data_IF_716187585950
#
_entry.id   IF_716187585950
#
_cell.length_a   1.000
_cell.length_b   1.000
_cell.length_c   1.000
_cell.angle_alpha   90.00
_cell.angle_beta   90.00
_cell.angle_gamma   90.00
#
_symmetry.space_group_name_H-M   'P 1'
#
loop_
_entity.id
_entity.type
_entity.pdbx_description
1 polymer ?
#
# COMPACT_ATOMS: atom_id res chain seq x y z
N UNK A 1 9.50 18.97 17.02
CA UNK A 1 8.33 19.15 17.66
C UNK A 1 6.95 19.29 17.16
N UNK A 2 5.83 17.95 17.48
CA UNK A 2 4.75 18.29 17.05
C UNK A 2 3.67 19.41 17.29
N UNK A 3 3.61 19.46 16.35
CA UNK A 3 2.49 21.39 16.70
C UNK A 3 1.08 20.62 16.48
N UNK A 4 0.26 20.41 17.71
CA UNK A 4 -0.88 19.80 17.90
C UNK A 4 -1.91 21.14 17.24
N UNK A 5 -2.38 20.81 16.48
CA UNK A 5 -3.42 21.36 16.08
C UNK A 5 -4.52 21.55 16.96
N UNK A 6 -4.99 22.91 17.39
CA UNK A 6 -6.65 22.61 18.32
C UNK A 6 -7.89 22.39 17.45
N UNK A 7 -8.27 21.07 18.28
CA UNK A 7 -9.45 20.44 17.36
C UNK A 7 -10.30 21.70 16.76
N UNK A 8 -10.92 21.19 15.68
CA UNK A 8 -12.52 22.32 15.15
C UNK A 8 -13.38 21.80 16.09
N UNK A 9 -14.03 23.16 16.30
CA UNK A 9 -15.49 23.30 16.73
C UNK A 9 -15.57 22.62 18.23
N UNK A 10 -14.35 22.72 19.26
CA UNK A 10 -14.30 21.87 20.71
C UNK A 10 -14.29 20.23 20.42
N UNK A 11 -14.47 19.70 19.59
CA UNK A 11 -14.47 18.14 19.62
C UNK A 11 -12.89 17.74 20.17
N UNK A 12 -12.73 16.75 21.08
CA UNK A 12 -11.86 15.92 21.30
C UNK A 12 -10.79 15.28 20.42
N UNK A 13 -11.32 15.66 18.84
CA UNK A 13 -10.53 14.77 17.63
C UNK A 13 -9.92 16.04 16.59
N UNK A 14 -9.24 15.40 15.50
CA UNK A 14 -9.26 15.97 14.78
C UNK A 14 -9.86 15.29 13.54
N UNK A 15 -10.60 15.77 13.01
CA UNK A 15 -11.09 15.39 11.55
C UNK A 15 -10.65 15.77 9.92
N UNK A 16 -10.60 14.74 9.66
CA UNK A 16 -10.18 14.97 8.16
C UNK A 16 -10.59 14.43 7.36
N UNK A 17 -11.06 14.97 6.40
CA UNK A 17 -12.07 14.68 5.35
C UNK A 17 -10.68 13.82 4.35
N UNK A 18 -11.72 12.47 3.81
CA UNK A 18 -10.90 11.64 2.82
C UNK A 18 -11.51 12.36 1.22
N UNK A 19 -10.23 11.95 0.37
CA UNK A 19 -10.76 12.72 -1.05
C UNK A 19 -11.43 11.81 -1.43
N UNK A 20 -12.54 12.12 -2.20
CA UNK A 20 -13.00 11.58 -3.23
C UNK A 20 -12.64 10.09 -4.06
N UNK A 21 -13.47 8.97 -4.37
CA UNK A 21 -12.96 7.76 -4.89
C UNK A 21 -13.65 7.60 -6.08
N UNK A 22 -14.15 8.60 -6.34
CA UNK A 22 -15.21 8.25 -7.88
C UNK A 22 -14.47 8.00 -9.13
N UNK A 23 -13.24 8.89 -8.99
CA UNK A 23 -12.45 8.62 -9.96
C UNK A 23 -11.34 7.34 -10.80
N UNK A 24 -11.71 6.19 -8.91
CA UNK A 24 -10.98 5.11 -9.11
C UNK A 24 -12.04 3.85 -9.67
N UNK A 25 -13.43 4.22 -9.09
CA UNK A 25 -13.72 3.37 -9.18
C UNK A 25 -15.73 4.18 -8.66
N UNK A 26 -16.68 4.58 -9.68
CA UNK A 26 -17.80 4.87 -9.50
C UNK A 26 -19.62 4.63 -8.63
N UNK A 27 -18.68 3.42 -8.75
CA UNK A 27 -19.68 2.06 -7.99
C UNK A 27 -19.33 1.43 -6.61
N UNK A 28 -18.43 1.90 -6.40
CA UNK A 28 -17.55 1.44 -5.47
C UNK A 28 -17.14 2.36 -3.94
N UNK A 29 -17.26 1.71 -2.70
CA UNK A 29 -17.08 3.06 -1.62
C UNK A 29 -15.58 1.92 -0.60
N UNK A 30 -14.80 3.08 -0.72
CA UNK A 30 -13.94 3.11 -0.24
C UNK A 30 -13.43 3.77 1.07
N UNK A 31 -13.38 3.11 2.25
CA UNK A 31 -13.34 2.90 3.67
C UNK A 31 -11.72 3.03 4.06
N UNK A 32 -11.34 3.78 5.38
CA UNK A 32 -10.12 4.08 5.82
C UNK A 32 -9.84 2.69 6.28
N UNK A 33 -8.48 1.94 5.99
CA UNK A 33 -8.18 1.12 6.91
C UNK A 33 -6.91 1.28 8.25
N UNK A 34 -5.33 0.57 7.49
CA UNK A 34 -4.40 1.17 8.68
C UNK A 34 -4.17 2.57 8.31
N UNK A 35 -3.06 3.10 9.12
CA UNK A 35 -2.54 4.54 8.97
C UNK A 35 -1.28 4.30 9.74
N UNK A 36 -0.19 5.16 8.70
CA UNK A 36 1.00 5.64 9.48
C UNK A 36 1.57 6.85 9.49
N UNK A 37 2.35 7.36 10.19
CA UNK A 37 2.82 9.27 9.99
C UNK A 37 4.07 9.21 9.79
N UNK A 38 4.41 10.31 9.30
CA UNK A 38 5.56 10.32 9.28
C UNK A 38 6.24 12.10 8.89
N UNK A 39 7.22 12.99 8.62
CA UNK A 39 7.17 14.01 8.26
C UNK A 39 7.62 14.10 6.54
N UNK A 40 6.20 13.96 5.74
CA UNK A 40 6.57 13.84 4.53
C UNK A 40 7.42 14.85 3.78
N UNK A 41 7.27 16.10 4.27
CA UNK A 41 7.44 16.93 2.93
C UNK A 41 9.43 17.71 3.79
N UNK A 42 9.34 17.36 5.43
CA UNK A 42 10.33 17.67 5.88
C UNK A 42 10.56 19.11 6.81
N UNK A 43 9.13 19.33 6.82
CA UNK A 43 8.95 20.79 7.52
C UNK A 43 8.45 20.43 8.78
N UNK A 44 8.98 19.34 9.78
CA UNK A 44 8.40 19.30 10.89
C UNK A 44 7.43 19.20 11.66
N UNK A 45 5.98 18.68 10.43
CA UNK A 45 4.86 18.36 11.04
C UNK A 45 4.77 16.82 10.44
N UNK A 46 4.10 16.02 11.05
CA UNK A 46 3.93 14.90 10.24
C UNK A 46 2.72 14.95 10.01
N UNK A 47 2.25 13.99 8.26
CA UNK A 47 1.38 14.00 7.72
C UNK A 47 0.59 12.40 8.34
N UNK A 48 -0.34 11.63 6.92
CA UNK A 48 -0.51 10.54 7.57
C UNK A 48 -0.72 10.05 6.38
N UNK A 49 -0.29 8.90 5.86
CA UNK A 49 -0.16 7.11 4.66
C UNK A 49 -1.15 6.70 5.39
N UNK A 50 -2.43 7.09 4.51
CA UNK A 50 -3.40 5.67 4.59
C UNK A 50 -3.67 4.99 4.01
N UNK A 51 -3.91 3.87 4.31
CA UNK A 51 -4.45 2.50 3.00
C UNK A 51 -6.19 2.55 3.24
N UNK A 52 -6.46 2.56 2.11
CA UNK A 52 -7.94 2.26 1.96
C UNK A 52 -7.94 1.27 1.42
N UNK A 53 -9.41 0.24 1.84
CA UNK A 53 -9.87 -1.31 0.97
C UNK A 53 -11.33 -0.34 0.69
N UNK A 54 -12.01 -0.88 -0.36
CA UNK A 54 -13.30 -1.09 -0.80
C UNK A 54 -14.28 -1.99 0.40
N UNK A 55 -15.24 -1.34 0.72
CA UNK A 55 -16.23 -1.40 1.45
C UNK A 55 -16.88 -2.80 1.33
N UNK A 56 -16.70 -3.87 1.87
CA UNK A 56 -16.91 -4.94 1.44
C UNK A 56 -18.46 -6.09 2.46
N UNK A 57 -19.87 -5.45 2.10
CA UNK A 57 -21.08 -5.30 3.24
C UNK A 57 -20.75 -6.98 3.44
N UNK A 58 -20.36 -8.27 3.42
CA UNK A 58 -19.83 -9.61 3.65
C UNK A 58 -20.12 -9.49 5.25
N UNK A 59 -20.88 -9.84 5.79
CA UNK A 59 -20.89 -10.57 7.46
C UNK A 59 -19.73 -11.02 7.27
N UNK A 60 -18.83 -11.68 6.97
CA UNK A 60 -17.92 -13.12 7.05
C UNK A 60 -16.69 -11.87 7.43
N UNK A 61 -16.71 -12.29 8.95
CA UNK A 61 -15.04 -11.52 9.12
C UNK A 61 -13.91 -11.79 8.55
N UNK A 62 -14.05 -12.04 7.38
CA UNK A 62 -12.54 -12.71 6.84
C UNK A 62 -12.38 -11.56 5.98
N UNK A 63 -10.79 -11.50 5.95
CA UNK A 63 -10.57 -11.23 5.10
C UNK A 63 -11.15 -10.72 3.46
N UNK A 64 -11.93 -9.21 3.28
CA UNK A 64 -11.65 -8.76 1.82
C UNK A 64 -12.75 -10.54 1.36
N UNK A 65 -13.09 -11.65 1.23
CA UNK A 65 -13.91 -12.12 0.52
C UNK A 65 -14.90 -11.50 -0.08
N UNK A 66 -14.89 -11.04 -1.33
CA UNK A 66 -15.45 -10.64 -2.29
C UNK A 66 -16.56 -11.77 -3.01
N UNK A 67 -17.13 -12.23 -2.42
CA UNK A 67 -17.87 -13.32 -3.49
C UNK A 67 -17.85 -12.53 -5.53
N UNK A 68 -17.35 -11.21 -5.79
CA UNK A 68 -17.31 -10.91 -6.35
C UNK A 68 -16.19 -11.08 -7.84
N UNK A 69 -16.52 -11.50 -8.98
CA UNK A 69 -15.57 -11.75 -10.14
C UNK A 69 -14.58 -11.08 -10.09
N UNK A 70 -14.15 -9.82 -9.16
CA UNK A 70 -13.30 -8.57 -9.12
C UNK A 70 -12.80 -7.98 -8.80
N UNK A 71 -11.46 -8.41 -8.14
CA UNK A 71 -10.39 -7.88 -7.23
C UNK A 71 -10.05 -6.40 -7.57
N UNK A 72 -10.40 -5.51 -6.44
CA UNK A 72 -10.53 -3.96 -6.03
C UNK A 72 -8.99 -3.69 -5.86
N UNK A 73 -8.49 -2.86 -6.33
CA UNK A 73 -7.38 -1.67 -5.90
C UNK A 73 -7.07 -1.14 -4.67
N UNK A 74 -5.95 -1.68 -3.91
CA UNK A 74 -5.82 -1.18 -2.54
C UNK A 74 -5.07 0.19 -2.79
N UNK A 75 -5.49 1.34 -2.15
CA UNK A 75 -5.30 2.83 -2.18
C UNK A 75 -4.23 2.89 -1.27
N UNK A 76 -3.37 3.61 -1.19
CA UNK A 76 -2.70 4.74 -0.67
C UNK A 76 -3.14 6.25 -0.66
N UNK A 77 -3.00 6.85 0.33
CA UNK A 77 -3.14 8.25 0.27
C UNK A 77 -2.50 8.95 1.40
N UNK A 78 -1.69 10.08 1.15
CA UNK A 78 -1.46 11.00 1.79
C UNK A 78 -2.31 12.11 1.92
N UNK A 79 -2.23 12.64 3.41
CA UNK A 79 -3.06 13.96 4.12
C UNK A 79 -1.93 14.53 5.05
N UNK A 80 -2.04 16.09 4.46
CA UNK A 80 -1.93 16.93 5.89
C UNK A 80 -3.11 16.93 7.00
N UNK A 81 -2.16 17.21 8.56
CA UNK A 81 -3.40 17.63 9.41
C UNK A 81 -4.30 18.43 9.09
N UNK A 82 -4.32 19.02 8.16
CA UNK A 82 -5.30 20.48 7.74
C UNK A 82 -6.26 20.12 6.80
N UNK A 83 -6.14 18.61 6.79
CA UNK A 83 -7.15 17.85 5.38
C UNK A 83 -6.50 18.38 4.24
N UNK A 84 -5.07 18.96 3.81
CA UNK A 84 -4.99 19.13 2.31
C UNK A 84 -4.83 17.54 2.16
N UNK A 85 -4.98 17.22 0.81
CA UNK A 85 -5.06 15.88 0.02
C UNK A 85 -3.47 15.80 -0.48
N UNK A 86 -2.51 15.20 -0.83
CA UNK A 86 -0.82 15.88 -1.41
C UNK A 86 -1.08 14.21 -2.34
N UNK A 87 -1.42 12.86 -1.86
CA UNK A 87 -1.35 12.59 -3.68
C UNK A 87 -2.13 11.02 -2.71
N UNK A 88 -2.42 9.95 -4.14
CA UNK A 88 -2.83 8.72 -4.15
C UNK A 88 -1.98 7.89 -5.21
N UNK A 89 -2.06 6.76 -4.21
CA UNK A 89 -0.87 5.39 -4.82
C UNK A 89 -2.25 4.40 -5.40
N UNK A 90 -2.31 3.89 -6.41
CA UNK A 90 -3.48 3.27 -6.71
C UNK A 90 -2.38 2.04 -6.82
N UNK A 91 -2.66 0.81 -5.82
CA UNK A 91 -1.60 -0.74 -6.11
C UNK A 91 -1.94 -1.35 -7.18
N UNK A 92 -2.84 -1.05 -8.32
CA UNK A 92 -3.07 -1.90 -9.56
C UNK A 92 -3.88 -3.31 -8.82
N UNK A 93 -4.00 -4.11 -10.22
CA UNK A 93 -5.02 -5.06 -9.95
C UNK A 93 -3.89 -6.22 -9.39
N UNK A 94 -3.09 -6.23 -9.41
CA UNK A 94 -1.92 -7.93 -8.57
C UNK A 94 -1.69 -7.57 -7.49
N UNK A 95 -1.71 -6.37 -6.80
CA UNK A 95 -1.35 -6.44 -5.21
C UNK A 95 -2.83 -6.91 -4.71
N UNK A 96 -2.84 -7.91 -3.65
CA UNK A 96 -4.16 -8.12 -3.05
C UNK A 96 -4.61 -7.30 -1.87
N UNK A 97 -5.90 -7.19 -1.95
CA UNK A 97 -6.22 -6.26 -0.67
C UNK A 97 -6.15 -6.64 0.76
N UNK A 98 -6.82 -5.66 1.61
CA UNK A 98 -6.74 -6.39 2.65
C UNK A 98 -5.95 -6.23 3.63
N UNK A 99 -5.82 -7.10 4.90
CA UNK A 99 -4.84 -6.74 6.28
C UNK A 99 -3.38 -7.30 5.84
N UNK A 100 -3.50 -7.85 4.88
CA UNK A 100 -2.03 -8.37 4.43
C UNK A 100 -0.81 -7.29 3.42
N UNK A 101 -1.85 -6.03 2.49
CA UNK A 101 -1.27 -5.54 2.26
C UNK A 101 -0.47 -4.10 3.54
N UNK A 102 0.41 -4.05 4.18
CA UNK A 102 1.22 -3.59 4.94
C UNK A 102 2.20 -3.12 4.15
N UNK A 103 2.87 -1.51 5.18
CA UNK A 103 3.60 0.18 4.35
C UNK A 103 4.43 -0.04 5.23
N UNK A 104 5.39 0.87 5.23
CA UNK A 104 6.27 1.23 6.15
C UNK A 104 6.68 3.05 6.04
N UNK A 105 6.51 3.82 6.65
CA UNK A 105 6.90 4.96 6.69
C UNK A 105 8.16 5.30 7.63
N UNK A 106 9.44 5.98 6.93
CA UNK A 106 9.94 5.84 7.67
C UNK A 106 11.15 6.97 6.97
N UNK A 107 12.14 7.67 7.66
CA UNK A 107 13.18 8.59 6.73
C UNK A 107 14.33 7.52 6.91
N UNK A 108 14.51 7.06 5.98
CA UNK A 108 15.30 5.92 5.14
C UNK A 108 16.73 5.96 5.06
N UNK A 109 17.03 7.32 4.55
CA UNK A 109 17.98 7.64 3.47
C UNK A 109 18.84 9.06 5.07
N UNK A 110 17.94 9.43 5.59
CA UNK A 110 18.60 10.24 6.96
C UNK A 110 18.45 11.30 6.19
N UNK A 111 17.65 11.92 4.98
CA UNK A 111 17.39 13.59 4.52
C UNK A 111 16.49 14.15 6.00
N UNK A 112 15.81 13.64 6.50
CA UNK A 112 14.84 13.96 7.51
C UNK A 112 13.51 14.72 7.12
N UNK A 113 13.15 13.82 5.91
CA UNK A 113 11.75 13.31 5.06
C UNK A 113 11.44 12.07 5.35
N UNK A 114 10.52 11.79 5.08
CA UNK A 114 10.01 10.28 5.28
C UNK A 114 9.31 9.40 3.95
N UNK A 115 10.63 8.56 3.84
CA UNK A 115 9.57 7.67 2.55
C UNK A 115 8.97 6.83 2.68
N UNK A 116 7.90 6.23 1.98
CA UNK A 116 7.11 4.77 1.92
C UNK A 116 7.77 3.87 1.11
N UNK A 117 7.96 2.49 2.17
CA UNK A 117 7.70 0.99 1.49
C UNK A 117 6.70 0.68 1.38
N UNK A 118 6.77 -0.12 0.25
CA UNK A 118 5.51 -0.65 -0.40
C UNK A 118 5.58 -2.11 -1.13
N UNK A 119 4.99 -2.90 -1.04
CA UNK A 119 4.90 -4.06 -2.24
C UNK A 119 4.20 -3.65 -3.45
N UNK A 120 4.28 -3.26 -4.73
CA UNK A 120 4.15 -2.58 -5.83
C UNK A 120 4.15 -4.09 -7.30
N UNK A 121 3.51 -3.72 -8.49
CA UNK A 121 3.49 -4.70 -9.50
C UNK A 121 3.15 -3.60 -10.28
N UNK A 122 3.31 -4.93 -12.12
CA UNK A 122 2.49 -4.08 -12.87
C UNK A 122 0.96 -3.67 -12.68
N UNK A 123 0.84 -2.37 -13.32
CA UNK A 123 -0.25 -1.98 -13.59
C UNK A 123 -0.50 -0.76 -12.21
N UNK A 124 0.51 -0.70 -10.93
CA UNK A 124 0.45 0.14 -9.96
C UNK A 124 0.58 1.52 -11.20
N UNK A 125 0.09 2.71 -10.16
CA UNK A 125 0.04 3.99 -10.50
C UNK A 125 0.41 4.95 -8.96
N UNK A 126 1.58 5.47 -9.30
CA UNK A 126 2.07 6.43 -8.11
C UNK A 126 1.64 7.64 -8.15
N UNK A 127 1.79 8.69 -6.99
CA UNK A 127 1.09 10.01 -6.80
C UNK A 127 1.19 10.35 -7.88
N UNK A 128 2.50 10.65 -8.84
CA UNK A 128 2.89 11.63 -9.72
C UNK A 128 1.90 11.35 -11.11
N UNK A 129 1.17 10.28 -11.04
CA UNK A 129 0.82 9.56 -12.39
C UNK A 129 1.69 8.82 -13.37
N UNK A 130 2.81 8.08 -12.90
CA UNK A 130 3.68 7.33 -13.54
C UNK A 130 3.02 6.15 -13.26
N UNK A 131 2.88 5.47 -13.65
CA UNK A 131 2.91 3.65 -13.74
C UNK A 131 3.66 2.76 -14.12
N UNK A 132 4.07 1.73 -13.16
CA UNK A 132 4.62 0.48 -14.00
C UNK A 132 3.35 -0.48 -14.75
N UNK A 133 4.27 0.14 -16.29
CA UNK A 133 3.60 -1.35 -17.41
C UNK A 133 4.52 -2.41 -17.28
N UNK A 134 4.82 -3.05 -18.60
CA UNK A 134 4.83 -4.43 -18.89
C UNK A 134 6.68 -4.83 -18.99
N UNK A 135 6.76 -4.70 -17.52
CA UNK A 135 8.12 -4.79 -17.72
C UNK A 135 9.11 -6.14 -17.65
N UNK A 136 8.06 -6.89 -17.44
CA UNK A 136 8.68 -8.39 -18.53
C UNK A 136 8.75 -8.75 -19.89
N UNK A 137 7.96 -8.29 -20.50
CA UNK A 137 7.73 -7.87 -22.16
C UNK A 137 6.50 -9.16 -22.56
N UNK A 138 5.82 -9.66 -21.80
CA UNK A 138 5.24 -10.70 -22.20
C UNK A 138 3.69 -10.36 -22.40
N UNK A 139 3.37 -8.68 -22.56
CA UNK A 139 2.42 -8.37 -23.35
C UNK A 139 0.94 -8.20 -22.39
N UNK A 140 1.46 -8.18 -20.62
CA UNK A 140 0.19 -8.05 -20.00
C UNK A 140 0.80 -6.93 -18.68
N UNK A 141 -0.17 -6.71 -18.29
CA UNK A 141 0.14 -5.78 -17.02
C UNK A 141 -1.08 -6.32 -15.95
N UNK A 142 -1.69 -7.03 -15.82
CA UNK A 142 -3.12 -8.04 -15.13
C UNK A 142 -2.80 -9.32 -14.65
N UNK A 143 -2.52 -9.94 -13.77
CA UNK A 143 -2.04 -11.11 -13.61
C UNK A 143 -3.46 -11.92 -12.79
N UNK A 144 -4.55 -11.27 -13.01
CA UNK A 144 -5.87 -11.62 -12.05
C UNK A 144 -6.40 -12.84 -12.50
N UNK A 145 -7.09 -14.00 -11.63
CA UNK A 145 -7.52 -14.71 -12.29
C UNK A 145 -8.84 -14.89 -11.60
N UNK A 146 -10.30 -15.19 -12.45
CA UNK A 146 -11.17 -14.75 -12.36
C UNK A 146 -12.05 -15.85 -11.24
N UNK A 147 -12.02 -15.33 -10.72
CA UNK A 147 -13.20 -15.93 -9.16
C UNK A 147 -11.92 -16.22 -8.60
N UNK A 148 -10.48 -15.69 -8.12
CA UNK A 148 -9.50 -15.75 -7.26
C UNK A 148 -9.25 -14.38 -6.52
N UNK A 149 -8.83 -14.65 -5.38
CA UNK A 149 -8.10 -12.98 -4.75
C UNK A 149 -6.75 -13.03 -4.91
N UNK A 150 -5.82 -14.08 -5.45
CA UNK A 150 -4.56 -13.83 -6.02
C UNK A 150 -4.20 -14.49 -7.40
N UNK A 151 -2.82 -13.38 -7.34
CA UNK A 151 -2.09 -13.69 -8.63
C UNK A 151 -1.71 -14.87 -8.72
N UNK A 152 -1.23 -15.54 -10.00
CA UNK A 152 -0.50 -17.00 -10.14
C UNK A 152 0.70 -16.27 -10.76
N UNK A 153 1.63 -15.36 -11.34
CA UNK A 153 2.44 -14.95 -11.55
C UNK A 153 2.55 -13.37 -11.58
N UNK A 154 3.37 -12.80 -12.52
CA UNK A 154 3.84 -12.06 -12.61
C UNK A 154 4.94 -11.02 -11.95
N UNK A 155 5.49 -9.62 -12.51
CA UNK A 155 6.76 -9.14 -11.57
C UNK A 155 5.86 -8.40 -10.22
N UNK A 156 6.74 -8.61 -9.68
CA UNK A 156 5.68 -7.40 -8.12
C UNK A 156 7.86 -7.26 -7.61
N UNK A 157 7.55 -6.33 -6.71
CA UNK A 157 8.52 -5.32 -5.98
C UNK A 157 8.61 -4.77 -4.57
N UNK A 158 9.49 -4.55 -4.23
CA UNK A 158 9.60 -3.57 -3.08
C UNK A 158 10.10 -2.33 -3.95
N UNK A 159 8.92 -1.13 -3.85
CA UNK A 159 9.38 -0.17 -4.28
C UNK A 159 9.26 0.92 -2.46
N UNK A 160 10.59 1.93 -3.33
CA UNK A 160 10.47 3.22 -2.19
C UNK A 160 10.09 4.56 -2.73
N UNK A 161 9.01 5.40 -2.00
CA UNK A 161 8.29 6.06 -3.01
C UNK A 161 8.79 7.47 -1.88
N UNK A 162 8.68 8.74 -2.57
CA UNK A 162 8.90 9.93 -2.03
C UNK A 162 7.87 10.46 -0.99
N UNK A 163 7.96 10.76 -0.12
CA UNK A 163 7.00 10.97 0.98
C UNK A 163 6.01 12.59 -0.01
N UNK A 164 6.67 13.42 -0.09
CA UNK A 164 5.76 14.82 -0.22
C UNK A 164 5.05 14.36 -1.52
N UNK A 165 5.51 13.68 -2.82
CA UNK A 165 4.82 13.39 -3.67
C UNK A 165 3.78 11.99 -4.46
N UNK A 166 4.69 11.15 -3.78
CA UNK A 166 4.11 9.63 -4.21
C UNK A 166 4.80 8.97 -4.85
N UNK A 167 5.90 9.65 -5.64
CA UNK A 167 6.63 9.41 -6.95
C UNK A 167 7.53 8.37 -6.24
N UNK A 168 8.16 7.32 -7.33
CA UNK A 168 8.48 6.15 -6.99
C UNK A 168 10.29 6.64 -6.82
N UNK A 169 11.24 6.49 -6.20
CA UNK A 169 12.58 6.71 -6.24
C UNK A 169 13.06 5.39 -6.46
N UNK A 170 12.89 4.03 -6.01
CA UNK A 170 13.78 2.97 -6.58
C UNK A 170 13.04 1.69 -6.11
N UNK A 171 12.90 1.10 -6.84
CA UNK A 171 12.45 -0.70 -6.68
C UNK A 171 13.41 -1.53 -7.06
N UNK A 172 13.59 -2.73 -6.65
CA UNK A 172 13.92 -4.16 -6.40
C UNK A 172 12.97 -5.17 -6.49
N UNK A 173 13.12 -6.28 -7.14
CA UNK A 173 12.60 -7.22 -7.26
C UNK A 173 11.93 -7.99 -5.87
N UNK A 174 10.63 -8.25 -5.53
CA UNK A 174 10.22 -8.69 -4.42
C UNK A 174 10.35 -9.91 -4.20
N UNK A 175 10.13 -10.89 -2.86
CA UNK A 175 10.73 -12.12 -2.94
C UNK A 175 9.65 -13.05 -3.88
N UNK A 176 10.39 -14.09 -4.88
CA UNK A 176 9.60 -14.59 -5.67
C UNK A 176 8.34 -15.43 -4.80
N UNK A 177 7.43 -15.50 -5.82
CA UNK A 177 6.25 -16.26 -5.37
C UNK A 177 6.37 -17.89 -4.97
N UNK A 178 7.28 -18.16 -5.51
CA UNK A 178 8.11 -19.68 -4.93
C UNK A 178 6.49 -20.43 -6.42
N UNK A 179 6.64 -21.63 -5.63
CA UNK A 179 6.04 -22.92 -6.27
C UNK A 179 5.37 -23.64 -5.25
N UNK A 180 4.10 -24.40 -5.81
CA UNK A 180 3.27 -25.37 -5.14
C UNK A 180 4.29 -26.36 -4.13
N UNK A 181 5.43 -26.56 -4.56
CA UNK A 181 6.23 -27.68 -3.67
C UNK A 181 6.24 -26.65 -2.34
N UNK A 182 6.94 -25.49 -2.67
CA UNK A 182 7.11 -24.57 -1.37
C UNK A 182 5.93 -24.27 -0.86
N UNK A 183 5.10 -24.41 -1.33
CA UNK A 183 3.75 -23.58 -0.04
C UNK A 183 2.82 -24.30 0.13
N UNK A 184 2.90 -25.75 -0.51
CA UNK A 184 1.78 -27.22 -0.15
C UNK A 184 0.31 -26.43 -0.43
N UNK A 185 -0.54 -26.84 -0.04
CA UNK A 185 -2.15 -27.07 -0.11
C UNK A 185 -1.97 -24.87 -0.16
N UNK A 186 -3.10 -24.73 -1.13
CA UNK A 186 -3.85 -22.93 -0.83
C UNK A 186 -2.37 -22.18 -0.96
N UNK A 187 -1.20 -22.71 -2.33
CA UNK A 187 -0.17 -22.13 -2.40
C UNK A 187 -0.08 -20.24 -3.09
N UNK A 188 -1.47 -20.26 -3.71
CA UNK A 188 -1.46 -18.62 -4.13
C UNK A 188 -1.92 -18.18 -2.70
N UNK A 189 -3.02 -18.38 -2.25
CA UNK A 189 -3.30 -17.59 -0.97
C UNK A 189 -2.28 -17.47 0.37
N UNK A 190 -1.27 -18.57 0.06
CA UNK A 190 -0.40 -18.51 1.45
C UNK A 190 0.86 -17.30 0.61
N UNK A 191 1.08 -17.83 -0.63
CA UNK A 191 2.26 -16.76 -1.22
C UNK A 191 1.77 -15.35 -1.56
N UNK A 192 0.29 -15.00 -1.40
CA UNK A 192 0.43 -13.87 -1.33
C UNK A 192 0.26 -12.81 -0.53
N UNK A 193 0.43 -13.44 0.68
CA UNK A 193 0.38 -12.51 2.34
C UNK A 193 2.04 -12.09 1.92
N UNK A 194 2.14 -11.03 2.81
CA UNK A 194 3.16 -10.28 2.54
C UNK A 194 3.25 -9.33 3.99
N UNK A 195 4.60 -8.81 4.60
CA UNK A 195 4.56 -7.82 5.59
C UNK A 195 6.21 -6.99 5.14
N UNK A 196 5.95 -5.96 5.51
CA UNK A 196 7.19 -4.96 5.43
C UNK A 196 7.17 -4.45 7.08
N UNK A 197 8.32 -4.46 7.91
CA UNK A 197 8.84 -4.04 9.00
C UNK A 197 10.01 -3.15 8.88
N UNK A 198 10.18 -2.39 10.09
CA UNK A 198 11.92 -1.74 10.00
C UNK A 198 12.62 -2.81 10.82
N UNK A 199 13.80 -2.55 10.75
CA UNK A 199 14.82 -2.50 11.87
C UNK A 199 16.19 -1.60 11.59
N UNK A 200 17.14 -1.60 12.70
CA UNK A 200 18.63 -1.08 12.58
C UNK A 200 19.23 -2.28 12.56
N UNK A 201 19.45 -3.09 11.94
CA UNK A 201 20.17 -4.23 12.14
C UNK A 201 21.94 -4.14 11.65
N UNK A 202 22.53 -2.81 11.38
CA UNK A 202 24.01 -2.66 11.38
C UNK A 202 24.34 -1.72 11.83
N UNK A 203 22.82 -0.93 13.07
CA UNK A 203 23.52 -0.35 13.88
C UNK A 203 23.91 1.32 13.42
N UNK A 204 23.73 1.40 12.30
CA UNK A 204 23.92 2.91 11.61
C UNK A 204 22.81 3.22 10.59
N UNK A 205 22.42 2.49 10.07
CA UNK A 205 21.15 2.44 8.36
C UNK A 205 20.08 1.64 8.80
N UNK A 206 18.86 2.34 8.94
CA UNK A 206 17.73 1.74 8.99
C UNK A 206 17.41 1.06 7.75
N UNK A 207 16.40 -0.31 7.84
CA UNK A 207 16.85 -1.89 6.66
C UNK A 207 15.32 -1.82 6.60
N UNK A 208 14.75 -1.97 5.33
CA UNK A 208 13.61 -2.48 5.14
C UNK A 208 13.53 -4.09 5.24
N UNK A 209 12.78 -4.72 6.48
CA UNK A 209 12.51 -5.79 6.33
C UNK A 209 11.23 -6.32 4.99
N UNK A 210 11.42 -7.41 4.21
CA UNK A 210 10.33 -8.05 3.67
C UNK A 210 10.19 -9.41 4.17
N UNK A 211 8.78 -10.04 3.68
CA UNK A 211 8.69 -11.22 4.03
C UNK A 211 7.51 -11.51 3.69
N UNK A 212 7.08 -12.60 3.03
CA UNK A 212 6.10 -13.47 2.12
C UNK A 212 5.90 -14.91 2.46
N UNK A 213 4.31 -15.07 2.15
CA UNK A 213 4.13 -16.54 3.27
C UNK A 213 3.14 -15.71 4.34
N UNK A 214 2.12 -17.02 4.90
CA UNK A 214 1.45 -17.17 5.99
C UNK A 214 1.63 -18.33 6.53
N UNK A 215 1.59 -18.54 7.96
CA UNK A 215 1.97 -19.81 8.50
C UNK A 215 3.44 -21.15 8.36
N UNK A 216 4.17 -19.57 7.94
CA UNK A 216 5.93 -20.17 7.50
C UNK A 216 6.39 -19.81 9.63
#
# INVERSE_FOLDING_TARGET
TITARQASEGLPYLSIPLQSTVNVSPLLLYEANDASVGDLDGDGIYEIVLKRLVHTSTTDGGEGSTTSEVRHTTLFEAYKLNGEFMWRITSGPNIPMGNSASFAVYDFDGDGKCEIALRTSEGTIFGDGTEIGDIDGDGKTDYRVPGENYIHGGPEFLSVIEGATGKELARTNYISLGTSEDWGDNYYKRSSSYRVGLGNFSGTNTSILICRGVYD
#
